data_IF_578301862079
#
_entry.id   IF_578301862079
#
_cell.length_a   1.000
_cell.length_b   1.000
_cell.length_c   1.000
_cell.angle_alpha   90.00
_cell.angle_beta   90.00
_cell.angle_gamma   90.00
#
_symmetry.space_group_name_H-M   'P 1'
#
loop_
_entity.id
_entity.type
_entity.pdbx_description
1 polymer ?
#
# COMPACT_ATOMS: atom_id res chain seq x y z
N UNK A 1 15.54 0.59 0.47
CA UNK A 1 16.85 0.90 0.19
C UNK A 1 17.73 0.51 -1.04
N UNK A 2 18.56 0.54 -1.41
CA UNK A 2 18.77 0.29 -3.26
C UNK A 2 20.30 0.14 -3.13
N UNK A 3 20.72 -1.71 -3.16
CA UNK A 3 21.62 -2.46 -2.50
C UNK A 3 22.64 -2.41 -4.13
N UNK A 4 21.96 -3.43 -4.94
CA UNK A 4 22.52 -3.48 -6.12
C UNK A 4 23.67 -2.66 -7.01
N UNK A 5 24.41 -3.20 -7.53
CA UNK A 5 25.23 -2.54 -8.48
C UNK A 5 24.68 -1.62 -9.75
N UNK A 6 23.77 -2.64 -10.42
CA UNK A 6 23.00 -1.85 -11.37
C UNK A 6 21.84 -1.13 -11.45
N UNK A 7 21.23 -0.66 -9.89
CA UNK A 7 20.16 -0.32 -9.83
C UNK A 7 21.13 1.30 -8.75
N UNK A 8 22.07 1.20 -8.41
CA UNK A 8 23.10 2.17 -8.25
C UNK A 8 23.18 3.33 -9.46
N UNK A 9 23.35 2.39 -9.60
CA UNK A 9 24.08 3.02 -11.69
C UNK A 9 22.57 3.93 -12.70
N UNK A 10 21.85 2.93 -12.09
CA UNK A 10 20.21 3.30 -12.88
C UNK A 10 19.97 4.18 -11.83
N UNK A 11 19.45 4.30 -10.89
CA UNK A 11 19.19 5.31 -9.85
C UNK A 11 19.90 7.11 -10.02
N UNK A 12 21.53 6.82 -10.13
CA UNK A 12 22.31 8.18 -10.66
C UNK A 12 21.91 8.79 -11.49
N UNK A 13 21.09 7.75 -12.76
CA UNK A 13 21.21 8.29 -13.90
C UNK A 13 19.80 8.82 -14.07
N UNK A 14 18.65 8.36 -13.00
CA UNK A 14 17.39 9.34 -13.52
C UNK A 14 17.80 10.75 -12.15
N UNK A 15 18.44 10.69 -11.54
CA UNK A 15 18.61 11.64 -11.04
C UNK A 15 19.75 12.88 -11.19
N UNK A 16 20.49 12.30 -12.66
CA UNK A 16 21.55 12.97 -12.93
C UNK A 16 21.46 14.66 -12.91
N UNK A 17 22.02 15.73 -12.84
CA UNK A 17 22.44 17.05 -12.47
C UNK A 17 21.33 17.48 -11.15
N UNK A 18 21.02 16.45 -10.48
CA UNK A 18 20.17 16.80 -8.89
C UNK A 18 22.36 17.26 -8.18
N UNK A 19 21.89 17.60 -7.32
CA UNK A 19 22.82 17.77 -6.28
C UNK A 19 23.47 16.64 -5.39
N UNK A 20 24.57 16.64 -5.36
CA UNK A 20 25.08 15.21 -4.84
C UNK A 20 24.81 13.85 -5.38
N UNK A 21 24.81 14.05 -6.92
CA UNK A 21 25.00 12.37 -7.59
C UNK A 21 26.22 12.87 -8.31
N UNK A 22 26.92 11.72 -8.32
CA UNK A 22 28.51 11.29 -8.63
C UNK A 22 28.34 11.07 -10.18
N UNK A 23 29.30 12.19 -10.90
CA UNK A 23 28.66 11.84 -12.59
C UNK A 23 29.71 10.62 -13.01
N UNK A 24 30.60 9.89 -12.02
CA UNK A 24 31.51 8.94 -12.63
C UNK A 24 29.98 7.45 -12.83
N UNK A 25 29.11 7.63 -12.08
CA UNK A 25 28.39 6.55 -12.45
C UNK A 25 27.02 6.87 -13.14
N UNK A 26 26.67 8.09 -13.84
CA UNK A 26 25.93 8.82 -14.59
C UNK A 26 26.20 7.85 -16.46
N UNK A 27 25.05 7.32 -16.72
CA UNK A 27 25.14 7.29 -18.14
C UNK A 27 23.95 8.23 -19.25
N UNK A 28 25.69 8.91 -19.40
CA UNK A 28 24.99 10.32 -19.85
C UNK A 28 24.45 10.34 -20.59
N UNK A 29 24.41 9.04 -21.92
CA UNK A 29 23.59 8.72 -23.45
C UNK A 29 22.34 8.03 -23.01
N UNK A 30 21.77 7.77 -21.53
CA UNK A 30 20.71 7.28 -21.70
C UNK A 30 19.65 8.06 -21.50
N UNK A 31 18.18 7.74 -22.98
CA UNK A 31 17.35 8.47 -22.77
C UNK A 31 16.60 8.72 -21.35
N UNK A 32 16.73 8.19 -20.37
CA UNK A 32 16.04 8.51 -18.99
C UNK A 32 16.98 9.22 -18.11
N UNK A 33 17.95 10.09 -19.03
CA UNK A 33 19.12 10.60 -17.79
C UNK A 33 18.34 11.57 -17.72
N UNK A 34 18.51 12.13 -15.78
CA UNK A 34 17.93 13.03 -15.42
C UNK A 34 16.35 13.03 -15.52
N UNK A 35 15.20 11.92 -16.06
CA UNK A 35 14.23 12.01 -15.99
C UNK A 35 13.13 11.54 -14.60
N UNK A 36 14.07 11.13 -13.41
CA UNK A 36 13.95 10.91 -12.30
C UNK A 36 12.32 10.18 -11.96
N UNK A 37 12.31 9.24 -13.43
CA UNK A 37 11.03 8.45 -13.40
C UNK A 37 11.12 6.84 -13.61
N UNK A 38 10.74 5.77 -13.07
CA UNK A 38 11.10 4.43 -13.24
C UNK A 38 9.89 3.58 -13.25
N UNK A 39 9.69 2.76 -13.72
CA UNK A 39 8.45 1.57 -13.57
C UNK A 39 8.78 0.83 -12.23
N UNK A 40 7.23 0.16 -11.38
CA UNK A 40 7.33 -1.02 -10.70
C UNK A 40 6.49 -1.42 -10.81
N UNK A 41 6.22 -2.79 -10.82
CA UNK A 41 5.46 -4.18 -10.99
C UNK A 41 5.86 -4.75 -9.56
N UNK A 42 4.70 -5.37 -9.62
CA UNK A 42 4.40 -6.53 -8.60
C UNK A 42 5.15 -7.99 -9.44
N UNK A 43 5.63 -8.54 -8.18
CA UNK A 43 7.11 -9.42 -8.98
C UNK A 43 6.59 -11.08 -7.65
N UNK A 44 5.61 -11.94 -8.25
CA UNK A 44 5.11 -13.02 -7.18
C UNK A 44 6.23 -14.20 -7.57
N UNK A 45 7.08 -13.88 -6.10
CA UNK A 45 7.99 -14.96 -5.95
C UNK A 45 7.35 -16.61 -5.77
N UNK A 46 6.86 -17.02 -6.54
CA UNK A 46 6.65 -18.76 -6.60
C UNK A 46 7.91 -19.47 -6.24
N UNK A 47 8.04 -20.13 -5.08
CA UNK A 47 8.34 -21.39 -5.38
C UNK A 47 8.32 -22.38 -5.94
N UNK A 48 7.72 -22.23 -7.02
CA UNK A 48 7.73 -23.39 -8.41
C UNK A 48 8.59 -24.53 -8.85
N UNK A 49 9.06 -25.60 -9.25
CA UNK A 49 9.53 -26.24 -9.84
C UNK A 49 10.79 -25.78 -11.32
N UNK A 50 9.98 -24.95 -11.55
CA UNK A 50 10.71 -24.09 -12.78
C UNK A 50 11.65 -22.99 -12.18
N UNK A 51 11.29 -22.19 -10.86
CA UNK A 51 11.99 -20.60 -10.27
C UNK A 51 11.75 -19.76 -11.02
N UNK A 52 11.19 -20.14 -11.50
CA UNK A 52 10.46 -18.71 -12.57
C UNK A 52 9.61 -18.08 -11.54
N UNK A 53 9.98 -16.26 -11.30
CA UNK A 53 9.21 -15.65 -10.94
C UNK A 53 8.08 -15.01 -11.80
N UNK A 54 6.90 -14.80 -11.62
CA UNK A 54 6.00 -14.16 -12.42
C UNK A 54 5.90 -12.78 -12.07
N UNK A 55 6.05 -11.68 -12.62
CA UNK A 55 5.96 -10.17 -12.54
C UNK A 55 4.73 -9.90 -13.27
N UNK A 56 3.71 -9.07 -12.49
CA UNK A 56 2.27 -8.97 -13.00
C UNK A 56 2.63 -7.85 -14.00
N UNK A 57 2.00 -8.07 -15.38
CA UNK A 57 1.51 -7.51 -16.38
C UNK A 57 1.10 -5.25 -16.48
N UNK A 58 0.69 -5.47 -14.72
CA UNK A 58 0.45 -3.62 -14.72
C UNK A 58 0.73 -3.56 -13.59
N UNK A 59 1.74 -2.09 -13.92
CA UNK A 59 2.78 -1.36 -12.44
C UNK A 59 2.31 -0.35 -12.56
N UNK A 60 2.80 0.93 -11.61
CA UNK A 60 2.93 2.14 -11.95
C UNK A 60 4.30 3.22 -12.01
N UNK A 61 3.95 4.24 -12.87
CA UNK A 61 5.10 4.88 -13.16
C UNK A 61 5.14 5.60 -11.66
N UNK A 62 6.70 5.64 -11.26
CA UNK A 62 7.09 6.38 -10.01
C UNK A 62 7.56 7.69 -10.47
N UNK A 63 7.74 8.42 -9.52
CA UNK A 63 8.71 9.88 -10.17
C UNK A 63 9.42 9.92 -8.22
N UNK A 64 10.62 9.99 -8.50
CA UNK A 64 11.72 10.56 -7.32
C UNK A 64 11.31 11.76 -7.27
N UNK A 65 10.93 12.06 -5.94
CA UNK A 65 10.82 13.48 -4.91
C UNK A 65 11.37 14.00 -4.54
N UNK A 66 12.61 12.21 -3.70
CA UNK A 66 13.49 12.72 -2.70
C UNK A 66 14.60 11.97 -2.64
N UNK A 67 15.49 12.33 -2.71
CA UNK A 67 16.56 11.19 -2.22
C UNK A 67 17.74 11.78 -1.23
N UNK A 68 18.90 10.42 -0.57
CA UNK A 68 19.53 10.73 0.24
C UNK A 68 20.79 9.67 0.11
N UNK A 69 21.68 10.07 -0.10
CA UNK A 69 22.63 9.20 -0.17
C UNK A 69 23.20 8.93 1.39
N UNK A 70 23.56 7.78 1.47
CA UNK A 70 23.74 7.14 3.03
C UNK A 70 25.49 6.63 2.83
N UNK A 71 25.99 6.29 3.34
CA UNK A 71 27.32 5.93 3.85
C UNK A 71 27.08 4.07 3.22
N UNK A 72 28.37 3.71 2.05
CA UNK A 72 28.43 2.58 1.45
C UNK A 72 27.80 2.66 0.43
N UNK A 73 27.61 4.18 -0.84
CA UNK A 73 27.15 4.33 -1.78
C UNK A 73 25.35 3.44 -2.12
N UNK A 74 24.87 3.61 -1.23
CA UNK A 74 23.41 3.09 -0.77
C UNK A 74 22.52 5.08 -1.01
N UNK A 75 21.53 4.64 -1.29
CA UNK A 75 20.62 5.69 -1.65
C UNK A 75 19.35 5.09 -1.24
N UNK A 76 18.68 6.14 -0.58
CA UNK A 76 17.03 6.21 -0.06
C UNK A 76 16.38 7.26 -1.18
N UNK A 77 15.25 6.46 -1.45
CA UNK A 77 14.51 7.33 -2.08
C UNK A 77 13.33 7.49 -1.43
N UNK A 78 12.47 8.55 -2.02
CA UNK A 78 10.82 8.82 -1.62
C UNK A 78 10.42 9.16 -3.34
N UNK A 79 9.33 8.16 -3.37
CA UNK A 79 8.58 8.40 -4.72
C UNK A 79 7.67 8.56 -4.77
N UNK A 80 6.57 9.20 -5.39
CA UNK A 80 5.07 9.46 -5.75
C UNK A 80 5.05 8.66 -6.83
N UNK A 81 3.73 7.52 -6.47
CA UNK A 81 3.00 6.76 -8.00
C UNK A 81 2.40 8.01 -8.39
N UNK A 82 2.49 8.30 -10.29
CA UNK A 82 2.23 8.93 -11.08
C UNK A 82 1.28 7.75 -11.85
N UNK A 83 1.11 7.20 -12.95
CA UNK A 83 0.83 6.61 -13.62
C UNK A 83 0.52 5.12 -13.48
N UNK A 84 -0.64 4.68 -13.78
CA UNK A 84 -0.39 3.16 -14.35
C UNK A 84 -0.37 2.93 -15.21
N UNK A 85 0.72 1.77 -15.82
CA UNK A 85 1.18 1.34 -17.13
C UNK A 85 0.66 -0.54 -17.70
N UNK A 86 0.60 -0.80 -18.46
CA UNK A 86 0.36 -1.94 -19.18
C UNK A 86 1.61 -2.35 -19.73
N UNK A 87 2.79 -3.37 -19.22
CA UNK A 87 3.76 -3.77 -19.90
C UNK A 87 3.22 -4.10 -21.68
N UNK A 88 4.13 -3.96 -22.90
CA UNK A 88 3.38 -4.20 -24.19
C UNK A 88 4.49 -5.19 -24.60
N UNK A 89 5.28 -5.03 -23.91
CA UNK A 89 7.46 -5.96 -24.32
C UNK A 89 8.20 -5.50 -23.44
N UNK A 90 9.20 -6.31 -23.40
CA UNK A 90 10.28 -6.47 -22.30
C UNK A 90 11.36 -5.95 -23.95
N UNK A 91 12.13 -5.04 -23.74
CA UNK A 91 13.12 -4.45 -25.20
C UNK A 91 14.56 -5.02 -24.20
N UNK A 92 14.60 -5.40 -22.59
CA UNK A 92 15.81 -5.81 -22.73
C UNK A 92 15.68 -6.24 -20.82
N UNK A 93 15.87 -7.19 -20.71
CA UNK A 93 15.86 -8.06 -19.56
C UNK A 93 17.28 -7.55 -17.98
N UNK A 94 18.28 -7.46 -18.79
CA UNK A 94 19.54 -7.28 -18.10
C UNK A 94 20.25 -5.87 -18.67
N UNK A 95 21.22 -5.34 -17.73
CA UNK A 95 21.33 -5.61 -16.34
C UNK A 95 20.09 -5.15 -15.65
N UNK A 96 19.50 -3.94 -16.27
CA UNK A 96 17.93 -3.32 -15.46
C UNK A 96 17.36 -3.71 -16.93
N UNK A 97 15.84 -4.17 -16.19
CA UNK A 97 14.83 -4.02 -17.33
C UNK A 97 14.27 -3.21 -17.93
N UNK A 98 14.28 -3.14 -18.92
CA UNK A 98 13.14 -2.15 -20.20
C UNK A 98 12.57 -2.89 -20.88
N UNK A 99 11.19 -2.30 -20.27
CA UNK A 99 9.73 -2.40 -21.25
C UNK A 99 9.39 -1.32 -21.93
N UNK A 100 8.71 -1.49 -22.85
CA UNK A 100 7.78 -0.17 -23.52
C UNK A 100 6.40 -0.83 -22.89
N UNK A 101 5.64 0.22 -22.63
CA UNK A 101 4.13 0.59 -21.97
C UNK A 101 3.41 1.39 -22.37
N UNK A 102 1.81 0.69 -22.35
CA UNK A 102 1.06 1.92 -22.18
C UNK A 102 0.50 2.52 -21.01
N UNK A 103 0.14 3.68 -20.99
CA UNK A 103 -0.07 3.94 -20.11
C UNK A 103 -1.63 3.85 -19.50
N UNK A 104 -2.29 3.59 -18.44
CA UNK A 104 -3.44 3.05 -18.38
C UNK A 104 -4.37 4.88 -18.21
N UNK A 105 -5.12 5.53 -19.37
CA UNK A 105 -6.18 5.81 -18.65
C UNK A 105 -6.59 5.66 -17.07
N UNK A 106 -6.52 6.81 -16.37
CA UNK A 106 -7.92 6.79 -15.20
C UNK A 106 -8.88 7.44 -15.55
N UNK A 107 -10.16 6.78 -15.02
CA UNK A 107 -11.24 7.37 -15.12
C UNK A 107 -11.63 8.69 -14.25
N UNK A 108 -12.60 9.18 -14.89
CA UNK A 108 -13.51 10.23 -14.45
C UNK A 108 -14.30 10.07 -13.48
N UNK A 109 -13.95 9.00 -12.68
CA UNK A 109 -15.40 8.73 -11.58
C UNK A 109 -16.25 9.45 -10.72
N UNK A 110 -16.93 10.56 -11.41
CA UNK A 110 -17.20 11.55 -10.50
C UNK A 110 -18.72 11.40 -10.76
N UNK A 111 -19.23 12.17 -9.75
CA UNK A 111 -21.07 12.08 -9.47
C UNK A 111 -21.04 11.58 -7.81
N UNK A 112 -22.74 12.00 -7.46
CA UNK A 112 -22.67 11.65 -6.21
C UNK A 112 -22.99 10.31 -5.99
N UNK A 113 -23.39 9.55 -6.72
CA UNK A 113 -23.44 7.85 -6.40
C UNK A 113 -21.81 7.62 -6.34
N UNK A 114 -21.07 7.83 -6.66
CA UNK A 114 -19.30 7.55 -6.49
C UNK A 114 -18.80 8.09 -5.37
N UNK A 115 -19.41 9.22 -4.80
CA UNK A 115 -19.18 10.36 -3.79
C UNK A 115 -19.86 9.35 -2.22
N UNK A 116 -21.07 8.83 -2.55
CA UNK A 116 -21.99 7.91 -1.90
C UNK A 116 -20.72 6.50 -1.59
N UNK A 117 -20.57 5.71 -2.41
CA UNK A 117 -19.71 4.61 -2.52
C UNK A 117 -18.63 4.98 -1.95
N UNK A 118 -17.58 5.73 -2.00
CA UNK A 118 -16.33 6.59 -1.48
C UNK A 118 -16.53 6.47 0.25
N UNK A 119 -17.43 7.41 0.65
CA UNK A 119 -18.27 8.14 2.38
C UNK A 119 -18.13 6.13 2.51
N UNK A 120 -19.13 5.55 2.18
CA UNK A 120 -19.44 4.22 2.53
C UNK A 120 -18.04 3.43 3.52
N UNK A 121 -17.30 2.87 1.50
CA UNK A 121 -15.52 2.38 2.08
C UNK A 121 -15.03 3.58 3.24
N UNK A 122 -15.07 4.52 3.28
CA UNK A 122 -14.34 5.39 4.20
C UNK A 122 -14.83 5.01 5.53
N UNK A 123 -16.04 4.91 5.72
CA UNK A 123 -16.77 4.70 6.84
C UNK A 123 -16.32 3.03 7.44
N UNK A 124 -16.49 2.45 6.59
CA UNK A 124 -15.96 0.79 6.42
C UNK A 124 -14.52 0.77 7.19
N UNK A 125 -13.23 1.56 6.36
CA UNK A 125 -12.08 1.88 6.72
C UNK A 125 -11.89 2.04 8.36
N UNK A 126 -12.57 3.03 8.25
CA UNK A 126 -12.76 3.97 10.25
C UNK A 126 -12.98 2.76 11.03
N UNK A 127 -14.24 2.26 10.89
CA UNK A 127 -14.75 0.97 11.28
C UNK A 127 -13.59 -0.14 11.66
N UNK A 128 -12.85 -0.51 10.86
CA UNK A 128 -11.78 -1.43 10.79
C UNK A 128 -10.44 -1.00 11.84
N UNK A 129 -10.31 0.39 11.43
CA UNK A 129 -9.14 0.88 12.66
C UNK A 129 -9.50 0.82 13.68
N UNK A 130 -11.20 1.67 14.02
CA UNK A 130 -11.47 1.35 15.47
C UNK A 130 -11.68 -0.02 16.26
N UNK A 131 -11.63 -0.97 15.41
CA UNK A 131 -12.20 -2.32 15.51
C UNK A 131 -10.66 -2.86 16.29
N UNK A 132 -9.57 -2.69 15.21
CA UNK A 132 -8.55 -3.53 15.46
C UNK A 132 -8.00 -2.83 16.46
N UNK A 133 -7.55 -1.54 17.02
CA UNK A 133 -7.06 -0.69 18.06
C UNK A 133 -7.93 -1.52 19.50
N UNK A 134 -8.91 -1.52 19.19
CA UNK A 134 -9.85 -2.06 20.25
C UNK A 134 -9.03 -3.29 20.91
N UNK A 135 -9.01 -4.32 19.74
CA UNK A 135 -8.71 -5.65 19.40
C UNK A 135 -7.26 -6.25 19.92
N UNK A 136 -6.87 -5.26 19.70
CA UNK A 136 -5.20 -5.30 19.98
C UNK A 136 -4.59 -4.26 21.54
N UNK A 137 -5.42 -3.76 21.79
CA UNK A 137 -5.11 -2.81 22.77
C UNK A 137 -3.85 -2.11 22.59
N UNK A 138 -4.36 -1.22 21.03
CA UNK A 138 -3.15 -0.23 20.84
C UNK A 138 -3.91 1.34 21.58
N UNK A 139 -2.67 2.03 21.74
CA UNK A 139 -2.75 3.18 22.16
C UNK A 139 -2.48 3.86 20.85
N UNK A 140 -3.88 4.64 20.55
CA UNK A 140 -3.54 5.37 19.34
C UNK A 140 -4.22 6.81 19.37
N UNK A 141 -4.12 7.49 18.62
CA UNK A 141 -4.14 9.11 18.92
C UNK A 141 -5.56 9.00 17.73
N UNK A 142 -6.31 10.30 17.82
CA UNK A 142 -6.99 10.67 17.20
C UNK A 142 -6.87 11.21 15.79
N UNK A 143 -6.30 11.04 15.57
CA UNK A 143 -5.21 11.22 13.94
C UNK A 143 -4.80 10.02 13.69
N UNK A 144 -4.97 9.07 14.12
CA UNK A 144 -4.73 7.73 13.80
C UNK A 144 -5.91 7.26 13.92
N UNK A 145 -7.46 7.15 14.31
CA UNK A 145 -8.42 6.44 14.44
C UNK A 145 -8.79 7.26 13.04
N UNK A 146 -8.67 8.94 12.97
CA UNK A 146 -9.67 9.55 11.94
C UNK A 146 -8.39 10.32 10.86
N UNK A 147 -7.75 9.52 10.04
CA UNK A 147 -6.79 10.00 9.23
C UNK A 147 -7.63 11.26 8.32
N UNK A 148 -7.11 12.75 8.22
CA UNK A 148 -7.92 13.81 7.22
C UNK A 148 -8.30 12.82 5.68
N UNK A 149 -7.67 12.31 5.04
CA UNK A 149 -7.43 11.60 3.79
C UNK A 149 -8.41 10.79 3.76
N UNK A 150 -9.41 10.58 4.75
CA UNK A 150 -10.54 9.96 4.93
C UNK A 150 -11.71 11.01 4.45
N UNK A 151 -11.59 12.02 5.17
CA UNK A 151 -12.72 13.27 4.75
C UNK A 151 -12.38 14.06 2.85
N UNK A 152 -10.74 14.38 2.96
CA UNK A 152 -10.21 14.97 2.22
C UNK A 152 -10.00 14.36 0.56
N UNK A 153 -9.91 13.25 0.69
CA UNK A 153 -9.79 12.48 -0.91
C UNK A 153 -10.75 12.31 -1.68
N UNK A 154 -10.40 12.71 -2.81
CA UNK A 154 -11.71 12.37 -3.61
C UNK A 154 -11.69 11.05 -3.96
N UNK A 155 -12.81 10.46 -4.42
CA UNK A 155 -13.27 8.76 -4.45
C UNK A 155 -12.06 7.69 -5.47
N UNK A 156 -11.40 8.20 -6.53
CA UNK A 156 -10.01 7.78 -7.29
C UNK A 156 -9.28 7.68 -6.01
N UNK A 157 -8.43 8.81 -5.54
CA UNK A 157 -7.41 8.87 -5.02
C UNK A 157 -7.72 8.63 -3.04
N UNK A 158 -8.91 8.43 -2.81
CA UNK A 158 -9.36 7.23 -1.75
C UNK A 158 -8.90 5.96 -1.69
N UNK A 159 -9.18 5.30 -3.17
CA UNK A 159 -9.27 4.22 -3.53
C UNK A 159 -8.18 3.69 -3.58
N UNK A 160 -6.99 4.14 -3.81
CA UNK A 160 -5.90 4.59 -3.87
C UNK A 160 -5.44 4.12 -2.64
N UNK A 161 -5.24 5.37 -1.97
CA UNK A 161 -4.92 5.39 -0.57
C UNK A 161 -5.47 4.23 0.12
N UNK A 162 -6.39 4.00 0.47
CA UNK A 162 -7.22 2.53 1.41
C UNK A 162 -6.24 1.12 0.62
N UNK A 163 -5.80 1.10 -0.93
CA UNK A 163 -5.29 -0.23 -1.32
C UNK A 163 -4.08 0.12 -0.82
N UNK A 164 -3.57 1.29 -0.18
CA UNK A 164 -2.06 0.99 0.68
C UNK A 164 -1.83 0.34 1.92
N UNK A 165 -3.30 0.19 2.57
CA UNK A 165 -3.49 -0.15 3.83
C UNK A 165 -3.13 -2.00 3.66
N UNK A 166 -3.15 -2.89 2.61
CA UNK A 166 -3.22 -3.71 2.06
C UNK A 166 -1.40 -4.11 2.36
N UNK A 167 -0.75 -3.55 2.04
CA UNK A 167 0.50 -3.84 1.74
C UNK A 167 1.67 -4.98 2.07
N UNK A 168 0.67 -6.01 3.59
CA UNK A 168 0.89 -7.14 3.79
C UNK A 168 0.07 -8.11 3.10
N UNK A 169 -0.72 -8.09 1.98
CA UNK A 169 -1.17 -8.63 1.46
C UNK A 169 -0.93 -8.70 -0.02
N UNK A 170 0.35 -8.33 -0.67
CA UNK A 170 0.91 -7.84 -2.29
C UNK A 170 -0.06 -8.27 -3.08
N UNK A 171 -0.39 -9.49 -2.92
CA UNK A 171 -1.50 -10.12 -4.26
C UNK A 171 -2.90 -9.34 -4.19
N UNK A 172 -2.96 -9.08 -2.97
CA UNK A 172 -4.62 -7.94 -3.03
C UNK A 172 -4.27 -6.61 -3.08
N UNK A 173 -3.36 -6.29 -3.15
CA UNK A 173 -2.79 -5.16 -3.73
C UNK A 173 -2.67 -4.66 -4.57
N UNK A 174 -2.16 -6.18 -5.35
CA UNK A 174 -1.87 -6.10 -6.99
C UNK A 174 -3.51 -6.09 -7.42
N UNK A 175 -4.15 -6.60 -7.08
CA UNK A 175 -5.31 -6.94 -7.78
C UNK A 175 -6.40 -5.50 -7.86
N UNK A 176 -5.81 -4.89 -6.81
CA UNK A 176 -6.94 -3.43 -6.73
C UNK A 176 -6.28 -2.46 -7.66
N UNK A 177 -4.88 -2.48 -8.16
CA UNK A 177 -4.17 -1.64 -8.96
C UNK A 177 -4.86 -2.23 -10.08
N UNK A 178 -4.76 -3.22 -10.65
CA UNK A 178 -5.34 -4.16 -11.98
C UNK A 178 -7.02 -3.59 -12.19
N UNK A 179 -8.01 -3.25 -11.19
CA UNK A 179 -9.10 -2.41 -11.08
C UNK A 179 -8.97 -1.48 -12.44
N UNK A 180 -9.55 -1.58 -13.55
CA UNK A 180 -9.76 -0.53 -14.63
C UNK A 180 -10.73 0.51 -14.18
N UNK A 181 -11.22 0.85 -13.04
CA UNK A 181 -12.61 1.95 -12.65
C UNK A 181 -12.11 2.15 -10.88
N UNK A 182 -12.28 3.19 -10.80
CA UNK A 182 -12.37 4.11 -9.71
C UNK A 182 -13.89 3.47 -8.56
N UNK A 183 -14.96 2.53 -9.34
CA UNK A 183 -16.14 2.34 -8.70
C UNK A 183 -15.78 0.84 -8.80
N UNK A 184 -15.66 0.10 -9.70
CA UNK A 184 -15.04 -1.15 -8.93
C UNK A 184 -14.04 -1.62 -7.80
N UNK A 185 -12.78 -0.68 -8.13
CA UNK A 185 -11.64 -0.55 -6.91
C UNK A 185 -12.09 -0.18 -5.59
N UNK A 186 -13.09 0.89 -5.32
CA UNK A 186 -14.06 0.77 -3.94
C UNK A 186 -15.26 0.06 -4.20
N UNK A 187 -15.61 -0.91 -4.50
CA UNK A 187 -16.79 -1.45 -4.56
C UNK A 187 -16.00 -3.04 -4.05
N UNK A 188 -14.49 -3.12 -4.91
CA UNK A 188 -14.16 -4.08 -4.33
C UNK A 188 -13.30 -4.26 -2.66
N UNK A 189 -13.21 -3.09 -2.49
CA UNK A 189 -12.83 -3.04 -1.22
C UNK A 189 -14.20 -2.62 0.23
N UNK A 190 -14.64 -2.08 -0.35
CA UNK A 190 -16.01 -2.83 0.54
C UNK A 190 -16.10 -3.75 0.54
N UNK A 191 -16.37 -4.81 -0.39
CA UNK A 191 -16.46 -5.78 0.29
C UNK A 191 -15.28 -6.76 1.51
N UNK A 192 -14.06 -6.27 1.24
CA UNK A 192 -13.16 -6.82 1.68
C UNK A 192 -13.16 -6.09 3.31
N UNK A 193 -13.30 -4.93 3.32
CA UNK A 193 -13.22 -4.28 5.08
C UNK A 193 -14.82 -4.48 5.02
N UNK A 194 -15.86 -4.52 4.63
CA UNK A 194 -17.14 -5.20 5.56
C UNK A 194 -17.21 -6.60 5.99
N UNK A 195 -16.38 -7.79 4.92
CA UNK A 195 -15.89 -8.69 5.71
C UNK A 195 -14.99 -8.86 6.80
N UNK A 196 -14.06 -7.88 7.08
CA UNK A 196 -13.31 -7.90 8.15
C UNK A 196 -13.87 -6.90 9.04
N UNK A 197 -14.84 -6.01 8.89
CA UNK A 197 -15.70 -4.99 9.85
C UNK A 197 -16.18 -6.78 10.67
N UNK A 198 -17.16 -7.35 10.23
CA UNK A 198 -17.67 -8.41 10.51
C UNK A 198 -17.21 -9.28 11.37
N UNK A 199 -15.94 -9.83 11.14
CA UNK A 199 -14.36 -10.48 11.72
C UNK A 199 -13.96 -9.92 12.97
N UNK A 200 -13.92 -8.56 12.83
CA UNK A 200 -13.35 -8.15 14.19
C UNK A 200 -14.54 -7.56 15.41
N UNK A 201 -15.61 -7.26 14.73
CA UNK A 201 -16.72 -7.20 15.59
C UNK A 201 -17.50 -8.67 16.14
N UNK A 202 -17.41 -9.49 15.70
CA UNK A 202 -17.45 -10.85 16.36
C UNK A 202 -16.09 -11.11 17.52
N UNK A 203 -15.46 -11.36 17.09
CA UNK A 203 -14.12 -11.33 17.52
C UNK A 203 -14.18 -10.30 18.96
N UNK A 204 -14.32 -9.02 19.27
CA UNK A 204 -13.99 -8.08 19.80
C UNK A 204 -15.74 -8.94 21.38
N UNK A 205 -16.79 -8.79 20.60
CA UNK A 205 -18.02 -9.30 20.98
C UNK A 205 -16.96 -10.77 22.06
N UNK A 206 -16.66 -11.52 21.44
CA UNK A 206 -16.29 -12.97 22.15
C UNK A 206 -15.38 -12.88 23.02
N UNK A 207 -14.40 -11.75 22.98
CA UNK A 207 -13.18 -11.16 24.08
C UNK A 207 -14.10 -10.80 25.45
N UNK A 208 -14.87 -9.90 25.16
CA UNK A 208 -15.34 -9.36 26.06
C UNK A 208 -16.20 -9.89 26.95
N UNK A 209 -16.96 -10.77 26.20
CA UNK A 209 -17.70 -11.87 26.88
C UNK A 209 -16.97 -13.02 27.99
N UNK A 210 -16.02 -13.44 27.56
CA UNK A 210 -14.39 -14.27 28.18
C UNK A 210 -13.74 -12.88 29.23
N UNK A 211 -13.91 -11.61 28.98
CA UNK A 211 -13.42 -10.94 30.09
C UNK A 211 -14.12 -10.58 31.41
N UNK A 212 -15.50 -10.74 31.04
CA UNK A 212 -16.40 -10.41 31.94
C UNK A 212 -16.86 -11.80 33.07
N UNK A 213 -16.18 -13.07 32.63
CA UNK A 213 -16.83 -14.45 33.02
C UNK A 213 -15.82 -14.84 34.49
N UNK A 214 -15.54 -13.98 35.21
CA UNK A 214 -14.47 -14.42 36.10
C UNK A 214 -15.53 -14.58 37.84
N UNK A 215 -15.13 -15.94 38.55
CA UNK A 215 -16.23 -16.04 39.39
C UNK A 215 -16.17 -15.00 40.88
N UNK A 216 -17.07 -14.23 40.94
CA UNK A 216 -17.29 -13.54 42.52
C UNK A 216 -17.23 -14.93 43.51
N UNK A 217 -16.52 -14.93 43.65
CA UNK A 217 -15.90 -15.80 45.21
C UNK A 217 -17.03 -15.02 46.59
N UNK A 218 -18.69 -15.88 46.48
CA UNK A 218 -18.88 -15.74 47.65
C UNK A 218 -18.61 -15.93 49.09
N UNK A 219 -17.65 -15.02 49.38
CA UNK A 219 -17.10 -14.98 50.78
C UNK A 219 -18.34 -15.11 51.96
N UNK A 220 -19.16 -16.21 52.48
CA UNK A 220 -19.85 -16.34 53.28
C UNK A 220 -19.60 -16.02 54.78
N UNK A 221 -19.50 -14.96 55.34
CA UNK A 221 -20.04 -14.61 56.16
C UNK A 221 -20.28 -15.67 57.39
N UNK A 222 -19.72 -16.45 58.30
CA UNK A 222 -19.63 -17.03 59.31
C UNK A 222 -20.04 -15.99 59.97
N UNK A 223 -21.11 -15.96 61.09
CA UNK A 223 -21.33 -15.44 62.06
C UNK A 223 -20.72 -15.86 63.87
N UNK A 224 -20.02 -14.96 64.38
CA UNK A 224 -19.73 -15.24 65.41
C UNK A 224 -20.26 -16.09 66.48
N UNK A 225 -20.23 -17.07 67.16
CA UNK A 225 -20.71 -17.67 68.26
C UNK A 225 -19.89 -18.11 69.21
N UNK A 226 -19.13 -17.55 70.28
CA UNK A 226 -19.17 -17.25 71.56
C UNK A 226 -17.38 -18.25 72.16
#
# INVERSE_FOLDING_TARGET
MIFEARYRVLFNTLLAGSAGVEDGLVQADSPFCGSRRFGMCYVESRSDSSGASRMASVGTTLEIVDFAHVQDGRIFITSKGRERFRILNIVRDRPVMIAEVEELEEDEAAGEEVAGLAREVADLLRSTIRLNVKLNNIDASEDQLEPEELAGLGARDLSYWIASFFSDIKVLQQSLLEEDSTVKRLNREKEILSDTVRYYSATVALKSLSSSGGPAGAGDKVPDDK
#
